data_IF_247323332728
#
_entry.id   IF_247323332728
#
_cell.length_a   1.000
_cell.length_b   1.000
_cell.length_c   1.000
_cell.angle_alpha   90.00
_cell.angle_beta   90.00
_cell.angle_gamma   90.00
#
_symmetry.space_group_name_H-M   'P 1'
#
loop_
_entity.id
_entity.type
_entity.pdbx_description
1 polymer ?
#
# COMPACT_ATOMS: atom_id res chain seq x y z
N UNK A 1 -23.83 5.86 6.01
CA UNK A 1 -23.46 4.62 5.15
C UNK A 1 -22.26 4.26 6.20
N UNK A 2 -22.58 2.55 6.02
CA UNK A 2 -21.43 1.19 6.86
C UNK A 2 -20.39 1.68 5.93
N UNK A 3 -19.03 1.53 6.51
CA UNK A 3 -17.61 2.05 6.03
C UNK A 3 -17.17 0.75 5.14
N UNK A 4 -17.02 0.47 4.09
CA UNK A 4 -16.34 -0.32 3.26
C UNK A 4 -15.28 -0.32 3.03
N UNK A 5 -14.13 -1.29 3.06
CA UNK A 5 -13.00 -0.80 3.01
C UNK A 5 -12.63 -1.91 1.69
N UNK A 6 -11.86 -1.47 0.81
CA UNK A 6 -11.64 -2.76 -0.33
C UNK A 6 -9.82 -3.14 -0.19
N UNK A 7 -9.15 -3.88 0.25
CA UNK A 7 -8.29 -3.95 0.32
C UNK A 7 -7.28 -5.19 -0.71
N UNK A 8 -6.22 -5.33 -0.87
CA UNK A 8 -5.65 -5.83 -2.26
C UNK A 8 -4.55 -6.83 -1.35
N UNK A 9 -4.54 -8.24 -1.56
CA UNK A 9 -3.62 -8.83 -0.89
C UNK A 9 -2.95 -9.17 -2.56
N UNK A 10 -1.58 -8.99 -2.58
CA UNK A 10 -0.64 -8.93 -3.56
C UNK A 10 0.60 -9.89 -3.42
N UNK A 11 1.55 -9.81 -4.17
CA UNK A 11 2.62 -11.01 -4.24
C UNK A 11 2.92 -11.95 -4.95
N UNK A 12 4.01 -12.24 -5.11
CA UNK A 12 4.51 -13.47 -6.37
C UNK A 12 3.78 -14.87 -5.49
N UNK A 13 4.05 -15.86 -6.59
CA UNK A 13 3.62 -17.00 -6.21
C UNK A 13 4.02 -18.02 -4.68
N UNK A 14 3.62 -18.40 -4.24
CA UNK A 14 4.00 -18.86 -2.67
C UNK A 14 3.48 -17.87 -1.56
N UNK A 15 3.67 -16.84 -1.61
CA UNK A 15 3.70 -15.64 -0.38
C UNK A 15 2.51 -15.77 0.57
N UNK A 16 2.10 -17.08 0.48
CA UNK A 16 1.21 -17.19 1.79
C UNK A 16 -0.30 -16.62 1.82
N UNK A 17 -0.86 -15.72 0.45
CA UNK A 17 -1.73 -15.30 0.63
C UNK A 17 -3.32 -16.13 0.87
N UNK A 18 -3.40 -17.29 0.22
CA UNK A 18 -4.54 -18.06 -0.03
C UNK A 18 -4.66 -18.30 1.83
N UNK A 19 -3.81 -18.22 2.62
CA UNK A 19 -3.55 -18.76 4.50
C UNK A 19 -3.94 -17.63 4.97
N UNK A 20 -3.23 -16.41 4.30
CA UNK A 20 -3.78 -15.01 4.70
C UNK A 20 -5.26 -14.90 4.71
N UNK A 21 -5.68 -15.09 3.69
CA UNK A 21 -7.39 -14.81 3.19
C UNK A 21 -8.42 -15.95 4.15
N UNK A 22 -8.24 -17.24 4.36
CA UNK A 22 -8.53 -17.75 5.67
C UNK A 22 -8.62 -17.06 7.38
N UNK A 23 -7.39 -16.50 7.24
CA UNK A 23 -7.40 -16.09 8.71
C UNK A 23 -7.80 -14.69 9.07
N UNK A 24 -7.82 -13.95 7.61
CA UNK A 24 -8.83 -12.50 7.44
C UNK A 24 -9.96 -12.49 7.74
N UNK A 25 -11.22 -13.73 6.97
CA UNK A 25 -11.73 -14.25 7.42
C UNK A 25 -12.48 -14.37 8.36
N UNK A 26 -11.79 -15.04 9.42
CA UNK A 26 -11.63 -16.00 10.16
C UNK A 26 -11.89 -14.87 11.39
N UNK A 27 -10.49 -13.87 11.52
CA UNK A 27 -10.29 -13.03 12.63
C UNK A 27 -11.55 -11.58 12.62
N UNK A 28 -11.77 -10.90 11.21
CA UNK A 28 -12.45 -9.84 10.80
C UNK A 28 -14.14 -10.86 10.95
N UNK A 29 -14.54 -11.86 10.40
CA UNK A 29 -16.16 -11.67 11.16
C UNK A 29 -16.39 -11.96 12.09
N UNK A 30 -15.31 -12.90 13.28
CA UNK A 30 -15.58 -12.83 14.64
C UNK A 30 -15.42 -11.01 15.13
N UNK A 31 -15.21 -10.55 14.71
CA UNK A 31 -15.19 -8.64 15.00
C UNK A 31 -16.67 -8.42 14.48
N UNK A 32 -17.14 -9.19 13.83
CA UNK A 32 -18.50 -8.59 13.28
C UNK A 32 -18.53 -7.60 12.16
N UNK A 33 -17.76 -7.89 10.96
CA UNK A 33 -17.76 -7.56 9.59
C UNK A 33 -18.04 -8.77 8.96
N UNK A 34 -18.64 -8.23 7.95
CA UNK A 34 -19.27 -8.89 6.72
C UNK A 34 -17.91 -8.39 5.51
N UNK A 35 -17.04 -9.99 5.72
CA UNK A 35 -15.78 -10.09 4.89
C UNK A 35 -16.23 -11.18 3.67
N UNK A 36 -16.01 -10.31 2.34
CA UNK A 36 -16.19 -10.74 1.04
C UNK A 36 -14.98 -11.12 0.42
N UNK A 37 -14.58 -12.27 -0.29
CA UNK A 37 -13.19 -12.28 -1.13
C UNK A 37 -13.72 -12.23 -2.80
N UNK A 38 -12.56 -11.71 -3.18
CA UNK A 38 -12.73 -11.61 -4.94
C UNK A 38 -11.41 -12.38 -5.12
N UNK A 39 -11.72 -13.60 -5.50
CA UNK A 39 -11.23 -14.58 -6.39
C UNK A 39 -10.04 -13.71 -7.29
N UNK A 40 -8.79 -15.11 -7.38
CA UNK A 40 -7.61 -14.51 -8.57
C UNK A 40 -8.11 -14.58 -9.99
N UNK A 41 -8.56 -13.33 -10.38
CA UNK A 41 -9.49 -13.43 -12.25
C UNK A 41 -8.38 -14.69 -12.99
N UNK A 42 -6.52 -14.04 -13.61
CA UNK A 42 -6.27 -15.08 -13.79
C UNK A 42 -6.24 -16.28 -13.96
N UNK A 43 -6.45 -16.75 -12.51
CA UNK A 43 -6.88 -18.28 -12.36
C UNK A 43 -8.05 -18.26 -12.86
N UNK A 44 -9.44 -17.48 -12.92
CA UNK A 44 -10.29 -18.53 -13.40
C UNK A 44 -10.13 -18.25 -14.71
N UNK A 45 -9.72 -17.27 -15.35
CA UNK A 45 -9.43 -17.25 -16.69
C UNK A 45 -8.63 -18.80 -17.19
N UNK A 46 -7.76 -19.17 -16.46
CA UNK A 46 -6.87 -19.96 -17.27
C UNK A 46 -7.59 -21.28 -16.81
N UNK A 47 -8.85 -21.74 -15.92
CA UNK A 47 -9.33 -22.22 -15.57
C UNK A 47 -10.51 -22.98 -16.77
N UNK A 48 -10.85 -21.76 -17.58
CA UNK A 48 -11.93 -21.23 -18.44
C UNK A 48 -10.94 -21.68 -20.04
N UNK A 49 -9.82 -21.98 -20.09
CA UNK A 49 -9.39 -22.27 -21.14
C UNK A 49 -7.79 -21.26 -21.90
N UNK A 50 -7.84 -20.54 -21.16
CA UNK A 50 -7.05 -18.94 -21.61
C UNK A 50 -5.63 -19.65 -21.19
N UNK A 51 -4.99 -19.23 -22.10
CA UNK A 51 -3.26 -19.42 -21.68
C UNK A 51 -2.43 -18.23 -22.13
N UNK A 52 -1.73 -17.55 -20.62
CA UNK A 52 -1.06 -16.68 -20.75
C UNK A 52 0.02 -16.49 -20.84
N UNK A 53 0.69 -17.93 -21.32
CA UNK A 53 2.11 -18.36 -21.49
C UNK A 53 1.95 -18.57 -23.38
N UNK A 54 0.71 -17.67 -24.18
CA UNK A 54 0.56 -17.92 -25.30
C UNK A 54 1.54 -16.72 -26.32
N UNK A 55 2.56 -17.38 -27.38
CA UNK A 55 3.04 -16.63 -28.07
C UNK A 55 2.23 -15.72 -29.05
N UNK A 56 0.68 -15.66 -28.94
CA UNK A 56 0.21 -15.17 -29.82
C UNK A 56 -0.20 -13.38 -29.37
N UNK A 57 0.00 -12.85 -29.81
CA UNK A 57 0.29 -11.51 -28.86
C UNK A 57 -0.80 -10.93 -28.89
N UNK A 58 -2.16 -10.85 -30.06
CA UNK A 58 -3.29 -10.65 -30.03
C UNK A 58 -4.59 -11.53 -28.95
N UNK A 59 -4.01 -12.56 -28.67
CA UNK A 59 -4.74 -13.12 -27.86
C UNK A 59 -4.35 -13.09 -26.76
N UNK A 60 -3.10 -12.57 -26.22
CA UNK A 60 -2.48 -12.22 -25.21
C UNK A 60 -2.82 -11.18 -24.55
N UNK A 61 -3.21 -9.87 -25.84
CA UNK A 61 -3.82 -8.51 -25.32
C UNK A 61 -5.08 -8.34 -25.79
N UNK A 62 -5.91 -9.44 -25.89
CA UNK A 62 -7.51 -9.91 -25.37
C UNK A 62 -7.88 -10.18 -24.02
N UNK A 63 -7.00 -11.12 -23.68
CA UNK A 63 -7.07 -12.05 -22.17
C UNK A 63 -6.93 -11.14 -21.10
N UNK A 64 -5.03 -10.22 -21.26
CA UNK A 64 -5.05 -9.45 -20.13
C UNK A 64 -6.48 -8.19 -20.23
N UNK A 65 -7.03 -7.63 -21.20
CA UNK A 65 -7.92 -6.76 -21.12
C UNK A 65 -9.18 -7.43 -20.16
N UNK A 66 -9.39 -8.24 -20.88
CA UNK A 66 -10.73 -9.15 -20.26
C UNK A 66 -10.67 -9.06 -19.03
N UNK A 67 -9.22 -9.47 -18.13
CA UNK A 67 -8.91 -9.67 -17.26
C UNK A 67 -9.24 -8.72 -16.68
N UNK A 68 -8.53 -7.25 -16.71
CA UNK A 68 -8.98 -6.12 -16.26
C UNK A 68 -10.19 -5.82 -15.51
N UNK A 69 -10.86 -5.98 -16.75
CA UNK A 69 -12.47 -5.45 -17.29
C UNK A 69 -13.49 -6.50 -16.46
N UNK A 70 -12.85 -7.91 -16.35
CA UNK A 70 -13.65 -8.66 -14.91
C UNK A 70 -13.24 -8.19 -13.65
N UNK A 71 -11.85 -7.85 -13.36
CA UNK A 71 -11.03 -7.62 -11.94
C UNK A 71 -11.96 -6.64 -11.62
N UNK A 72 -12.31 -5.71 -12.11
CA UNK A 72 -13.36 -4.09 -12.11
C UNK A 72 -14.65 -4.62 -12.19
N UNK A 73 -15.15 -4.96 -13.03
CA UNK A 73 -16.35 -5.41 -13.04
C UNK A 73 -16.68 -6.58 -11.37
N UNK A 74 -15.97 -7.05 -11.31
CA UNK A 74 -16.41 -8.39 -9.97
C UNK A 74 -16.34 -7.14 -8.69
N UNK A 75 -14.92 -6.53 -8.51
CA UNK A 75 -15.01 -5.66 -7.64
C UNK A 75 -16.07 -4.23 -6.97
N UNK A 76 -16.55 -3.88 -8.42
CA UNK A 76 -17.74 -3.09 -8.09
C UNK A 76 -19.20 -3.78 -7.84
N UNK A 77 -19.12 -5.22 -8.31
CA UNK A 77 -20.57 -6.15 -7.94
C UNK A 77 -20.93 -6.36 -6.39
N UNK A 78 -18.80 -6.86 -5.67
CA UNK A 78 -19.51 -6.93 -4.63
C UNK A 78 -19.30 -5.96 -3.56
N UNK A 79 -18.59 -4.45 -4.11
CA UNK A 79 -18.85 -3.17 -3.50
C UNK A 79 -20.22 -2.92 -3.51
N UNK A 80 -21.47 -2.96 -4.11
CA UNK A 80 -22.33 -2.99 -4.43
C UNK A 80 -23.76 -3.93 -3.27
N UNK A 81 -23.04 -4.90 -3.52
CA UNK A 81 -23.59 -6.18 -2.46
C UNK A 81 -22.89 -5.74 -1.13
N UNK A 82 -21.71 -4.81 -0.98
CA UNK A 82 -21.32 -4.68 0.56
C UNK A 82 -22.18 -3.25 0.90
N UNK A 83 -22.86 -2.16 -0.15
CA UNK A 83 -23.78 -0.94 0.29
C UNK A 83 -24.97 -1.89 0.86
N UNK A 84 -25.21 -2.87 0.61
CA UNK A 84 -26.65 -3.68 1.43
C UNK A 84 -26.46 -4.25 2.43
N UNK A 85 -25.44 -4.55 2.82
CA UNK A 85 -25.16 -5.01 4.12
C UNK A 85 -25.32 -3.97 5.36
N UNK A 86 -25.70 -4.39 6.25
CA UNK A 86 -26.08 -4.00 7.77
C UNK A 86 -24.77 -3.66 8.75
N UNK A 87 -24.18 -4.62 8.15
CA UNK A 87 -22.57 -4.60 9.14
C UNK A 87 -21.34 -3.82 8.07
N UNK A 88 -20.76 -3.30 9.10
CA UNK A 88 -18.64 -3.09 8.29
C UNK A 88 -18.80 -4.33 7.26
N UNK A 89 -18.14 -3.44 6.14
CA UNK A 89 -17.96 -4.82 5.54
C UNK A 89 -16.25 -4.13 4.58
N UNK A 90 -15.57 -5.70 4.62
CA UNK A 90 -14.68 -5.62 3.76
C UNK A 90 -14.41 -6.33 2.48
N UNK A 91 -13.52 -5.75 1.67
CA UNK A 91 -13.76 -6.63 0.05
C UNK A 91 -12.19 -7.14 0.52
N UNK A 92 -11.84 -7.90 0.67
CA UNK A 92 -10.49 -8.53 0.05
C UNK A 92 -10.16 -8.99 -1.19
N UNK A 93 -9.48 -8.90 -2.36
CA UNK A 93 -8.89 -8.85 -3.26
C UNK A 93 -7.60 -10.01 -3.36
N UNK A 94 -8.13 -11.33 -3.49
CA UNK A 94 -6.78 -12.04 -4.09
C UNK A 94 -5.73 -11.59 -5.36
N UNK A 95 -4.84 -10.28 -5.48
CA UNK A 95 -4.70 -9.79 -6.21
C UNK A 95 -5.70 -8.34 -6.78
N UNK A 96 -4.57 -7.41 -7.11
CA UNK A 96 -5.48 -6.37 -7.75
C UNK A 96 -5.18 -5.66 -9.19
N UNK A 97 -5.77 -4.65 -9.45
CA UNK A 97 -5.73 -4.56 -10.97
C UNK A 97 -4.61 -4.03 -11.45
N UNK A 98 -3.59 -3.74 -10.70
CA UNK A 98 -2.06 -3.53 -10.76
C UNK A 98 -1.42 -4.39 -11.15
N UNK A 99 -1.27 -5.75 -10.50
CA UNK A 99 -1.10 -7.30 -11.13
C UNK A 99 -0.71 -7.30 -12.06
N UNK A 100 -1.69 -6.92 -13.08
CA UNK A 100 -1.81 -7.63 -14.54
C UNK A 100 -0.75 -6.47 -15.07
N UNK A 101 0.06 -5.31 -14.25
CA UNK A 101 0.33 -4.39 -15.40
C UNK A 101 2.06 -5.40 -15.45
N UNK A 102 2.48 -5.85 -14.32
CA UNK A 102 3.89 -6.68 -13.92
C UNK A 102 3.46 -7.86 -14.82
N UNK A 103 2.82 -8.32 -15.87
CA UNK A 103 3.17 -9.25 -16.89
C UNK A 103 3.22 -9.06 -18.51
N UNK A 104 3.43 -7.80 -18.44
CA UNK A 104 3.68 -7.14 -19.82
C UNK A 104 4.34 -5.76 -20.10
N UNK A 105 4.59 -4.58 -20.95
CA UNK A 105 5.40 -3.48 -21.02
C UNK A 105 4.66 -2.23 -20.86
N UNK A 106 5.22 -1.88 -20.16
CA UNK A 106 4.25 -0.27 -20.27
C UNK A 106 3.35 0.11 -20.90
N UNK A 107 3.57 0.13 -22.61
CA UNK A 107 3.18 0.95 -23.69
C UNK A 107 1.72 -0.02 -23.58
N UNK A 108 1.79 -1.53 -23.58
CA UNK A 108 0.76 -2.41 -23.63
C UNK A 108 -0.23 -2.03 -22.85
N UNK A 109 0.20 -2.24 -21.39
CA UNK A 109 -0.68 -1.69 -20.18
C UNK A 109 -1.66 -0.32 -20.36
N UNK A 110 -0.76 0.99 -20.74
CA UNK A 110 -1.35 2.07 -20.83
C UNK A 110 -2.21 2.00 -22.10
N UNK A 111 -1.85 1.11 -22.97
CA UNK A 111 -3.25 1.13 -24.08
C UNK A 111 -4.61 0.78 -23.61
N UNK A 112 -4.12 -0.60 -22.66
CA UNK A 112 -5.62 -1.47 -22.07
C UNK A 112 -5.97 -0.59 -21.24
N UNK A 113 -5.33 -0.05 -20.08
CA UNK A 113 -6.20 0.66 -19.40
C UNK A 113 -7.07 1.91 -19.84
N UNK A 114 -6.13 2.38 -21.35
CA UNK A 114 -7.00 3.67 -21.92
C UNK A 114 -8.07 3.07 -22.80
N UNK A 115 -8.42 2.03 -23.24
CA UNK A 115 -9.27 1.44 -23.83
C UNK A 115 -10.55 0.79 -22.51
N UNK A 116 -9.99 0.32 -21.45
CA UNK A 116 -11.03 0.09 -20.89
C UNK A 116 -11.64 1.20 -19.76
N UNK A 117 -11.09 2.68 -20.30
CA UNK A 117 -11.32 3.85 -19.76
C UNK A 117 -10.97 4.36 -18.21
N UNK A 118 -9.53 4.10 -17.94
CA UNK A 118 -9.17 4.27 -16.64
C UNK A 118 -7.30 4.28 -17.01
N UNK A 119 -7.29 4.31 -15.51
CA UNK A 119 -5.24 5.01 -15.71
C UNK A 119 -4.58 4.32 -14.34
N UNK A 120 -3.61 3.61 -14.52
CA UNK A 120 -2.73 3.22 -13.34
C UNK A 120 -2.80 4.04 -12.30
N UNK A 121 -3.03 5.44 -12.31
CA UNK A 121 -3.46 6.09 -11.68
C UNK A 121 -4.79 6.07 -10.65
N UNK A 122 -5.46 5.70 -10.89
CA UNK A 122 -7.01 5.57 -10.90
C UNK A 122 -7.05 4.42 -9.83
N UNK A 123 -6.43 3.38 -10.40
CA UNK A 123 -6.40 2.06 -9.93
C UNK A 123 -5.40 2.16 -8.78
N UNK A 124 -4.71 2.93 -8.54
CA UNK A 124 -3.55 2.69 -7.58
C UNK A 124 -4.29 3.44 -6.79
N UNK A 125 -4.00 5.25 -6.54
CA UNK A 125 -4.59 5.79 -5.88
C UNK A 125 -6.38 6.17 -4.94
N UNK A 126 -7.62 5.54 -6.06
CA UNK A 126 -8.74 5.61 -6.12
C UNK A 126 -9.35 4.39 -5.43
N UNK A 127 -8.93 3.44 -6.08
CA UNK A 127 -9.97 2.05 -5.87
C UNK A 127 -9.60 1.35 -5.01
N UNK A 128 -8.61 1.06 -4.18
CA UNK A 128 -8.13 0.45 -2.58
C UNK A 128 -8.01 1.45 -1.64
N UNK A 129 -8.48 0.83 -0.67
CA UNK A 129 -7.66 1.39 0.35
C UNK A 129 -6.53 1.18 1.11
N UNK A 130 -6.36 0.10 0.64
CA UNK A 130 -4.96 -0.67 1.38
C UNK A 130 -4.28 -1.60 0.26
N UNK A 131 -2.85 -1.85 0.01
CA UNK A 131 -2.43 -2.86 -0.69
C UNK A 131 -1.33 -3.13 0.38
N UNK A 132 -1.75 -4.57 0.36
CA UNK A 132 -0.52 -5.43 1.19
C UNK A 132 -0.02 -6.67 0.24
N UNK A 133 1.27 -6.12 -0.19
CA UNK A 133 2.33 -7.36 -0.91
C UNK A 133 2.80 -8.01 0.57
N UNK A 134 2.35 -8.91 0.35
CA UNK A 134 2.88 -10.16 0.60
C UNK A 134 4.28 -11.29 -0.15
N UNK A 135 5.54 -11.12 0.50
CA UNK A 135 6.82 -11.55 -0.25
C UNK A 135 6.61 -12.76 -0.74
N UNK A 136 7.30 -12.98 -1.36
CA UNK A 136 6.94 -14.67 -1.92
C UNK A 136 7.91 -15.13 -1.17
N UNK A 137 7.22 -16.85 -0.72
CA UNK A 137 8.46 -17.45 -0.11
C UNK A 137 9.93 -17.60 -0.78
N UNK A 138 10.03 -17.47 -1.97
CA UNK A 138 11.12 -17.36 -3.15
C UNK A 138 12.81 -16.24 -2.58
N UNK A 139 11.44 -15.16 -1.95
CA UNK A 139 13.21 -14.34 -1.44
C UNK A 139 13.19 -14.42 0.45
N UNK A 140 13.63 -15.31 0.55
CA UNK A 140 14.26 -15.30 2.60
C UNK A 140 13.27 -16.46 2.90
N UNK A 141 12.33 -17.24 2.19
CA UNK A 141 11.76 -18.79 2.94
C UNK A 141 12.35 -19.63 1.95
N UNK A 142 13.10 -20.49 1.14
CA UNK A 142 13.06 -20.33 -0.07
C UNK A 142 12.63 -21.89 0.25
N UNK A 143 12.95 -22.69 1.25
CA UNK A 143 12.74 -24.25 1.71
C UNK A 143 11.52 -24.11 2.14
N UNK A 144 10.37 -23.38 1.95
CA UNK A 144 9.13 -23.26 1.78
C UNK A 144 8.35 -22.88 0.22
N UNK A 145 9.44 -22.81 -0.37
CA UNK A 145 8.93 -22.41 -1.77
C UNK A 145 8.22 -23.92 -2.51
N UNK A 146 7.01 -23.92 -2.87
CA UNK A 146 6.34 -24.94 -3.94
C UNK A 146 5.74 -24.79 -5.28
N UNK A 147 5.42 -25.26 -6.31
CA UNK A 147 5.08 -25.52 -7.41
C UNK A 147 3.94 -26.02 -7.46
N UNK A 148 3.61 -26.87 -6.59
CA UNK A 148 2.00 -27.95 -6.42
C UNK A 148 0.97 -27.22 -6.86
N UNK A 149 0.66 -25.33 -6.82
CA UNK A 149 -0.72 -25.01 -6.35
C UNK A 149 -1.08 -24.11 -8.06
N UNK A 150 0.24 -24.04 -9.09
CA UNK A 150 -0.43 -23.47 -10.60
C UNK A 150 0.02 -24.34 -11.51
N UNK A 151 -0.48 -25.23 -11.97
CA UNK A 151 0.21 -26.10 -13.65
C UNK A 151 0.59 -25.18 -14.57
N UNK A 152 -0.10 -24.09 -15.02
CA UNK A 152 0.77 -23.18 -15.68
C UNK A 152 2.13 -22.37 -15.25
N UNK A 153 3.09 -22.09 -13.92
CA UNK A 153 3.67 -21.63 -14.01
C UNK A 153 4.97 -22.19 -14.81
N UNK A 154 5.67 -20.73 -15.08
CA UNK A 154 7.29 -21.04 -15.90
C UNK A 154 8.24 -21.40 -14.90
N UNK A 155 8.08 -21.64 -13.67
CA UNK A 155 9.00 -21.23 -12.43
C UNK A 155 9.05 -23.11 -12.38
N UNK A 156 10.58 -23.30 -12.42
CA UNK A 156 10.48 -25.02 -11.83
C UNK A 156 11.11 -24.67 -10.04
N UNK A 157 10.97 -25.67 -9.47
CA UNK A 157 11.57 -25.33 -7.93
C UNK A 157 12.98 -25.69 -8.28
N UNK A 158 13.95 -24.53 -8.72
CA UNK A 158 14.90 -24.70 -9.20
C UNK A 158 15.96 -23.53 -8.85
N UNK A 159 17.25 -23.39 -8.85
CA UNK A 159 17.43 -21.95 -8.75
C UNK A 159 17.20 -20.85 -9.90
N UNK A 160 17.24 -21.23 -10.94
CA UNK A 160 16.24 -20.35 -12.29
C UNK A 160 15.11 -20.01 -11.82
N UNK A 161 14.57 -21.09 -11.42
CA UNK A 161 12.80 -20.53 -11.42
C UNK A 161 12.78 -20.07 -10.04
N UNK A 162 13.14 -19.60 -9.13
CA UNK A 162 13.73 -18.67 -8.14
C UNK A 162 13.97 -17.29 -8.51
N UNK A 163 14.39 -17.22 -9.36
CA UNK A 163 15.11 -16.24 -9.41
C UNK A 163 13.97 -15.37 -10.28
N UNK A 164 13.18 -16.16 -11.29
CA UNK A 164 11.81 -15.89 -12.05
C UNK A 164 11.19 -15.55 -11.01
N UNK A 165 10.96 -16.25 -10.23
CA UNK A 165 9.76 -15.84 -8.63
C UNK A 165 10.14 -14.55 -8.21
N UNK A 166 11.35 -14.30 -7.62
CA UNK A 166 12.27 -13.19 -6.89
C UNK A 166 11.54 -11.87 -8.17
N UNK A 167 11.99 -11.94 -9.10
CA UNK A 167 11.57 -11.04 -10.19
C UNK A 167 10.63 -10.42 -10.38
N UNK A 168 9.93 -11.52 -10.49
CA UNK A 168 8.16 -11.38 -10.56
C UNK A 168 7.09 -10.73 -9.56
N UNK A 169 7.86 -10.93 -8.43
CA UNK A 169 7.63 -10.67 -6.85
C UNK A 169 8.05 -9.18 -6.69
N UNK A 170 9.07 -8.84 -7.49
CA UNK A 170 9.24 -7.43 -7.45
C UNK A 170 9.03 -6.75 -8.24
N UNK A 171 8.49 -6.79 -9.77
CA UNK A 171 7.79 -6.45 -10.25
C UNK A 171 6.32 -5.87 -10.08
N UNK A 172 5.85 -7.12 -9.55
CA UNK A 172 4.31 -6.95 -8.97
C UNK A 172 4.34 -5.56 -7.68
N UNK A 173 5.38 -6.01 -6.50
CA UNK A 173 5.84 -4.83 -6.00
C UNK A 173 5.75 -3.48 -6.12
N UNK A 174 6.94 -3.02 -7.22
CA UNK A 174 6.96 -1.79 -7.90
C UNK A 174 5.86 -1.22 -8.52
N UNK A 175 4.99 -2.02 -9.15
CA UNK A 175 3.73 -1.93 -10.51
C UNK A 175 2.77 -0.94 -9.10
N UNK A 176 2.41 -1.61 -7.53
CA UNK A 176 1.72 -0.42 -6.51
C UNK A 176 2.72 0.62 -5.71
N UNK A 177 3.86 0.12 -6.02
CA UNK A 177 5.09 1.61 -5.35
C UNK A 177 4.18 2.90 -5.76
N UNK A 178 3.83 3.53 -4.72
CA UNK A 178 3.82 4.98 -4.42
C UNK A 178 2.24 5.19 -4.00
N UNK A 179 1.61 4.13 -3.71
CA UNK A 179 -0.03 3.10 -3.11
C UNK A 179 0.15 4.19 -1.43
N UNK A 180 -0.50 4.93 -1.21
CA UNK A 180 -0.45 5.94 -0.10
C UNK A 180 -0.51 4.67 1.26
N UNK A 181 -1.04 3.55 1.05
CA UNK A 181 -1.26 2.18 2.13
C UNK A 181 -0.90 1.23 1.51
N UNK A 182 0.64 1.32 0.89
CA UNK A 182 0.72 0.16 0.72
C UNK A 182 2.05 -0.25 1.85
N UNK A 183 2.02 -1.49 2.03
CA UNK A 183 2.43 -2.71 3.65
C UNK A 183 3.61 -4.11 2.74
N UNK A 184 4.47 -3.76 2.67
CA UNK A 184 5.23 -4.71 2.37
C UNK A 184 5.30 -6.22 3.70
N UNK A 185 5.44 -7.21 3.52
CA UNK A 185 5.35 -8.26 4.73
C UNK A 185 6.01 -9.34 4.33
N UNK A 186 7.53 -9.15 4.67
CA UNK A 186 8.87 -9.76 4.34
C UNK A 186 8.46 -11.28 4.97
N UNK A 187 9.18 -11.99 4.53
CA UNK A 187 9.95 -13.86 4.74
C UNK A 187 10.61 -13.46 6.77
N UNK A 188 11.64 -12.64 6.93
CA UNK A 188 12.52 -12.57 8.26
C UNK A 188 11.55 -13.40 9.30
N UNK A 189 10.35 -13.55 9.36
CA UNK A 189 9.82 -13.98 10.89
C UNK A 189 9.17 -15.38 10.44
N UNK A 190 9.13 -16.35 11.55
CA UNK A 190 7.81 -16.97 11.32
C UNK A 190 6.49 -17.12 10.49
N UNK A 191 6.22 -18.00 10.07
CA UNK A 191 4.75 -17.71 8.86
C UNK A 191 3.97 -17.21 9.78
N UNK A 192 3.72 -17.13 11.14
CA UNK A 192 2.69 -17.03 12.06
C UNK A 192 2.43 -15.52 11.98
N UNK A 193 3.79 -14.98 12.35
CA UNK A 193 4.01 -13.76 12.53
C UNK A 193 3.88 -12.92 11.27
N UNK A 194 4.06 -13.30 9.80
CA UNK A 194 3.71 -13.25 9.04
C UNK A 194 2.06 -12.84 9.03
N UNK A 195 1.40 -13.63 9.24
CA UNK A 195 0.13 -13.52 8.98
C UNK A 195 -0.65 -12.45 9.96
N UNK A 196 0.34 -12.55 11.18
CA UNK A 196 -0.30 -11.35 12.40
C UNK A 196 -0.05 -9.51 11.87
N UNK A 197 0.88 -9.40 10.76
CA UNK A 197 0.98 -8.41 10.74
C UNK A 197 0.32 -8.15 8.99
N UNK A 198 -0.10 -9.16 8.68
CA UNK A 198 -1.28 -8.91 7.64
C UNK A 198 -2.38 -8.21 8.55
N UNK A 199 -2.89 -9.06 9.56
CA UNK A 199 -4.29 -8.54 10.10
C UNK A 199 -3.85 -7.29 10.90
N UNK A 200 -2.34 -7.07 11.22
CA UNK A 200 -2.43 -5.70 12.01
C UNK A 200 -2.16 -4.86 10.64
N UNK A 201 -2.25 -4.85 9.75
CA UNK A 201 -2.34 -3.57 8.74
C UNK A 201 -3.47 -3.33 8.30
N UNK A 202 -4.59 -4.80 8.25
CA UNK A 202 -5.94 -4.85 7.83
C UNK A 202 -6.59 -3.25 9.20
N UNK A 203 -6.43 -4.74 10.14
CA UNK A 203 -6.79 -3.24 11.36
C UNK A 203 -6.42 -2.00 11.46
N UNK A 204 -5.59 -1.72 10.80
CA UNK A 204 -5.28 -0.29 10.88
C UNK A 204 -5.94 0.20 10.24
N UNK A 205 -6.50 0.04 8.88
CA UNK A 205 -6.99 0.53 7.32
C UNK A 205 -8.36 0.28 7.75
N UNK A 206 -9.23 -0.25 8.99
CA UNK A 206 -10.34 -0.46 9.72
C UNK A 206 -10.63 0.79 10.43
N UNK A 207 -9.90 1.21 11.25
CA UNK A 207 -9.55 2.40 12.12
C UNK A 207 -9.74 1.34 13.67
N UNK A 208 -9.36 0.38 13.30
CA UNK A 208 -9.49 -0.55 14.71
C UNK A 208 -8.55 0.22 16.09
N UNK A 209 -8.80 -0.05 17.33
CA UNK A 209 -7.52 0.38 18.17
C UNK A 209 -6.61 -0.37 18.03
N UNK A 210 -5.31 0.21 17.67
CA UNK A 210 -3.74 -0.28 17.43
C UNK A 210 -3.06 -0.17 18.98
N UNK A 211 -1.65 -0.78 19.04
CA UNK A 211 -0.82 -0.34 20.21
C UNK A 211 -0.07 0.57 18.95
N UNK A 212 0.05 1.66 19.91
CA UNK A 212 1.01 2.65 19.99
C UNK A 212 2.12 2.34 19.31
N UNK A 213 2.75 2.20 17.99
CA UNK A 213 4.58 2.02 17.86
C UNK A 213 4.92 2.84 16.92
N UNK A 214 6.46 2.74 17.44
CA UNK A 214 7.69 3.48 16.68
C UNK A 214 7.35 3.48 15.10
N UNK A 215 7.46 4.45 14.35
CA UNK A 215 8.19 3.77 12.94
C UNK A 215 9.16 4.28 13.01
N UNK A 216 10.50 3.62 12.24
CA UNK A 216 11.69 4.09 11.77
C UNK A 216 11.71 5.23 11.52
N UNK A 217 12.88 5.99 11.75
CA UNK A 217 12.93 7.54 11.34
C UNK A 217 14.53 7.84 11.44
N UNK A 218 15.00 7.82 10.35
CA UNK A 218 16.23 9.08 9.89
C UNK A 218 16.30 10.22 9.55
N UNK A 219 16.72 10.77 10.14
CA UNK A 219 17.48 11.67 9.50
C UNK A 219 18.79 11.25 7.97
N UNK A 220 18.69 11.98 7.20
CA UNK A 220 19.38 11.44 6.24
C UNK A 220 20.03 12.42 5.01
N UNK A 221 21.47 12.21 3.99
CA UNK A 221 21.27 13.06 3.32
C UNK A 221 21.13 11.72 1.91
N UNK A 222 20.71 12.08 0.54
CA UNK A 222 20.82 11.57 -0.30
C UNK A 222 22.23 11.71 -0.97
N UNK A 223 22.75 10.56 -1.13
CA UNK A 223 23.99 10.48 -1.98
C UNK A 223 24.27 10.11 -3.74
N UNK A 224 23.19 9.41 -4.18
CA UNK A 224 23.13 9.28 -5.33
C UNK A 224 21.40 9.45 -5.83
N UNK A 225 21.41 9.45 -7.13
CA UNK A 225 20.37 9.46 -7.76
C UNK A 225 19.31 7.70 -7.11
N UNK A 226 17.89 8.36 -6.77
CA UNK A 226 16.93 7.08 -6.36
C UNK A 226 16.30 6.30 -7.64
N UNK A 227 16.74 5.18 -7.75
CA UNK A 227 16.39 4.23 -9.03
C UNK A 227 14.45 4.05 -8.51
N UNK A 228 13.82 4.03 -9.76
CA UNK A 228 12.42 3.69 -9.65
C UNK A 228 11.30 4.23 -8.40
N UNK A 229 11.79 5.55 -8.59
CA UNK A 229 10.98 6.16 -7.08
C UNK A 229 9.73 6.94 -7.94
N UNK A 230 8.71 6.58 -6.82
CA UNK A 230 7.60 7.58 -7.13
C UNK A 230 7.80 8.92 -6.30
N UNK A 231 7.62 10.06 -7.17
CA UNK A 231 7.64 11.73 -6.80
C UNK A 231 5.85 11.91 -6.49
N UNK A 232 5.48 12.15 -4.95
CA UNK A 232 4.89 12.80 -4.86
C UNK A 232 5.18 14.77 -4.15
N UNK A 233 4.26 15.43 -4.46
CA UNK A 233 4.15 16.81 -3.49
C UNK A 233 2.75 16.67 -2.49
N UNK A 234 3.58 16.57 -1.56
CA UNK A 234 2.89 16.77 -0.42
C UNK A 234 2.81 17.98 0.42
N UNK A 235 0.93 18.64 0.63
CA UNK A 235 0.71 20.00 1.51
C UNK A 235 0.15 19.13 2.20
N UNK A 236 0.22 19.50 3.46
CA UNK A 236 -0.53 19.02 4.88
C UNK A 236 -0.66 20.26 5.93
N UNK A 237 -1.48 20.26 5.59
CA UNK A 237 -2.19 21.51 7.38
C UNK A 237 -2.59 20.69 8.40
N UNK A 238 -2.63 20.96 9.58
CA UNK A 238 -3.08 20.56 11.04
C UNK A 238 -3.90 21.74 10.87
N UNK A 239 -5.47 20.76 11.61
CA UNK A 239 -6.71 21.63 12.12
C UNK A 239 -6.61 22.01 13.45
N UNK A 240 -7.63 22.71 14.10
CA UNK A 240 -7.81 22.67 15.12
C UNK A 240 -8.36 21.31 15.78
N UNK A 241 -7.96 20.75 17.04
CA UNK A 241 -8.58 19.46 17.50
C UNK A 241 -8.71 19.60 19.06
N UNK A 242 -9.38 18.69 19.08
CA UNK A 242 -9.92 18.32 20.77
C UNK A 242 -8.53 18.01 21.43
N UNK A 243 -8.27 18.33 22.97
CA UNK A 243 -7.00 17.71 23.19
C UNK A 243 -6.93 16.17 23.19
N UNK A 244 -5.53 15.54 22.88
CA UNK A 244 -5.57 14.13 22.54
C UNK A 244 -6.36 13.81 21.02
N UNK A 245 -6.55 14.36 20.62
CA UNK A 245 -6.87 14.34 18.99
C UNK A 245 -5.86 14.65 18.21
N UNK A 246 -5.16 14.44 17.00
CA UNK A 246 -4.60 14.75 15.93
C UNK A 246 -5.35 14.70 14.71
N UNK A 247 -5.77 16.26 14.08
CA UNK A 247 -6.91 16.55 12.51
C UNK A 247 -5.54 17.29 11.65
N UNK A 248 -5.73 16.36 10.30
CA UNK A 248 -4.86 16.60 9.61
C UNK A 248 -5.52 16.96 7.85
N UNK A 249 -5.01 17.72 7.67
CA UNK A 249 -5.43 18.00 5.91
C UNK A 249 -4.19 16.97 4.88
N UNK A 250 -4.25 16.39 4.31
CA UNK A 250 -2.93 16.55 3.43
C UNK A 250 -3.65 16.39 1.78
N UNK A 251 -2.53 17.18 1.14
CA UNK A 251 -3.37 17.50 -0.07
C UNK A 251 -1.95 16.54 -0.98
N UNK A 252 -1.87 15.51 -2.07
CA UNK A 252 -1.06 14.96 -2.85
C UNK A 252 -1.22 14.83 -3.84
N UNK A 253 0.08 15.96 -4.41
CA UNK A 253 0.00 16.01 -6.25
C UNK A 253 1.04 15.17 -6.79
N UNK A 254 0.40 14.54 -7.63
CA UNK A 254 1.25 13.70 -8.87
C UNK A 254 1.11 13.43 -9.83
N UNK A 255 2.00 14.08 -11.24
CA UNK A 255 1.67 14.23 -12.35
C UNK A 255 0.27 15.17 -12.81
N UNK A 256 0.20 15.96 -12.19
CA UNK A 256 -0.60 17.22 -12.22
C UNK A 256 -1.89 16.62 -11.73
N UNK A 257 -2.08 15.38 -10.95
CA UNK A 257 -3.60 14.80 -10.73
C UNK A 257 -3.37 15.41 -9.04
N UNK A 258 -4.40 15.54 -8.21
CA UNK A 258 -4.58 16.02 -6.97
C UNK A 258 -5.37 15.08 -5.69
N UNK A 259 -4.89 14.19 -4.79
CA UNK A 259 -5.41 13.97 -4.16
C UNK A 259 -5.79 14.34 -2.46
N UNK A 260 -6.73 14.96 -2.13
CA UNK A 260 -7.25 15.44 -0.56
C UNK A 260 -7.50 13.90 0.18
N UNK A 261 -6.91 14.13 1.55
CA UNK A 261 -7.12 13.13 2.49
C UNK A 261 -7.08 13.99 4.10
N UNK A 262 -8.21 13.49 4.69
CA UNK A 262 -8.61 14.25 5.83
C UNK A 262 -8.42 12.74 6.91
N UNK A 263 -7.37 13.33 7.81
CA UNK A 263 -7.29 12.52 8.70
C UNK A 263 -7.26 12.79 10.21
N UNK A 264 -7.83 11.71 10.73
CA UNK A 264 -8.32 11.55 12.37
C UNK A 264 -7.36 10.91 12.88
N UNK A 265 -6.61 10.88 14.00
CA UNK A 265 -6.02 10.21 14.89
C UNK A 265 -6.35 10.50 16.58
N UNK A 266 -6.76 9.55 17.10
CA UNK A 266 -7.06 10.08 18.79
C UNK A 266 -6.58 9.12 19.25
N UNK A 267 -5.92 9.48 20.31
CA UNK A 267 -5.45 8.43 21.21
C UNK A 267 -5.79 7.83 22.31
N UNK A 268 -5.88 6.79 23.02
CA UNK A 268 -6.62 6.20 23.69
C UNK A 268 -5.63 6.18 25.39
N UNK A 269 -6.10 5.65 26.45
CA UNK A 269 -5.48 5.75 27.86
C UNK A 269 -4.27 4.81 27.69
N UNK A 270 -5.05 3.92 26.94
CA UNK A 270 -3.50 2.22 27.65
C UNK A 270 -3.08 1.96 26.13
N UNK A 271 -2.41 3.61 25.65
CA UNK A 271 -1.38 3.35 24.52
C UNK A 271 -1.35 2.83 23.24
N UNK A 272 -2.92 3.27 23.08
CA UNK A 272 -3.49 2.91 21.86
C UNK A 272 -3.84 4.33 21.11
N UNK A 273 -3.95 4.07 19.90
CA UNK A 273 -4.60 4.96 18.80
C UNK A 273 -5.77 4.50 18.00
N UNK A 274 -6.39 5.20 18.00
CA UNK A 274 -7.62 5.20 16.46
C UNK A 274 -6.92 6.41 15.37
N UNK A 275 -6.48 5.27 14.38
CA UNK A 275 -6.44 6.61 13.40
C UNK A 275 -7.71 6.44 11.96
N UNK A 276 -8.17 7.54 11.43
CA UNK A 276 -9.32 7.28 10.67
C UNK A 276 -8.58 8.21 9.52
N UNK A 277 -8.40 8.01 8.09
CA UNK A 277 -8.54 8.55 7.35
C UNK A 277 -9.52 7.83 5.88
N UNK A 278 -10.20 9.83 5.25
CA UNK A 278 -11.06 9.84 4.12
C UNK A 278 -10.85 10.43 3.10
N UNK A 279 -10.58 10.16 1.78
CA UNK A 279 -10.35 11.00 0.92
C UNK A 279 -11.87 11.98 0.99
N UNK A 280 -11.39 13.55 1.05
CA UNK A 280 -12.36 14.59 0.39
C UNK A 280 -12.41 15.18 -0.80
N UNK A 281 -13.12 16.38 -1.24
CA UNK A 281 -13.44 16.68 -2.55
C UNK A 281 -12.52 17.95 -2.54
N UNK A 282 -12.43 18.12 -3.57
CA UNK A 282 -11.65 19.69 -3.59
C UNK A 282 -12.52 20.79 -2.90
N UNK A 283 -13.47 20.89 -3.14
CA UNK A 283 -14.31 22.60 -2.14
C UNK A 283 -14.47 21.77 -0.79
N UNK A 284 -14.74 20.35 -0.47
CA UNK A 284 -14.59 19.80 1.69
C UNK A 284 -13.16 20.49 1.77
N UNK A 285 -12.00 19.82 1.02
CA UNK A 285 -10.72 20.39 1.05
C UNK A 285 -10.60 21.71 1.55
N UNK A 286 -11.13 22.53 0.85
CA UNK A 286 -10.74 24.13 0.66
C UNK A 286 -11.06 25.14 1.72
N UNK A 287 -12.61 24.27 1.97
CA UNK A 287 -13.56 24.79 3.35
C UNK A 287 -12.97 24.18 4.73
N UNK A 288 -12.36 23.11 4.68
CA UNK A 288 -12.06 22.31 5.96
C UNK A 288 -10.60 23.66 6.15
N UNK A 289 -10.21 23.94 5.67
CA UNK A 289 -8.47 24.60 5.93
C UNK A 289 -8.69 25.87 6.42
N UNK A 290 -10.42 26.29 6.44
CA UNK A 290 -10.47 27.84 7.69
C UNK A 290 -10.55 27.56 8.94
N UNK A 291 -10.11 26.03 9.43
CA UNK A 291 -9.88 25.63 10.60
C UNK A 291 -8.79 25.28 10.69
N UNK A 292 -7.97 25.70 10.22
CA UNK A 292 -6.36 25.51 10.24
C UNK A 292 -5.94 26.28 11.69
N UNK A 293 -5.22 24.98 12.53
CA UNK A 293 -4.49 25.25 13.09
C UNK A 293 -3.25 26.88 13.52
N UNK A 294 -3.74 27.62 14.35
CA UNK A 294 -3.07 28.71 14.10
C UNK A 294 -1.46 28.83 15.06
N UNK A 295 -1.43 27.53 15.73
CA UNK A 295 0.08 27.54 15.77
C UNK A 295 0.88 26.60 15.16
N UNK A 296 0.37 26.21 14.22
CA UNK A 296 1.04 25.26 12.99
C UNK A 296 1.31 25.99 11.69
N UNK A 297 2.57 25.35 10.92
CA UNK A 297 2.37 26.05 9.62
C UNK A 297 2.19 25.30 8.67
N UNK A 298 1.77 25.15 7.15
CA UNK A 298 1.53 24.32 6.43
C UNK A 298 2.87 23.72 6.20
N UNK A 299 3.14 22.41 6.22
CA UNK A 299 4.24 21.55 5.95
C UNK A 299 4.12 21.38 4.27
N UNK A 300 4.73 21.41 3.62
CA UNK A 300 5.32 21.82 2.19
C UNK A 300 6.41 20.61 2.20
N UNK A 301 6.42 19.28 1.13
CA UNK A 301 7.92 18.77 1.15
C UNK A 301 7.70 17.42 -0.01
N UNK A 302 8.52 17.35 -0.67
CA UNK A 302 8.38 16.26 -1.96
C UNK A 302 9.10 15.14 -0.98
N UNK A 303 8.14 14.08 -1.84
CA UNK A 303 7.95 12.62 -0.97
C UNK A 303 8.17 11.63 -2.41
N UNK A 304 9.41 11.61 -2.23
CA UNK A 304 10.16 9.73 -2.91
C UNK A 304 9.55 8.24 -2.56
N UNK A 305 8.50 7.71 -3.07
CA UNK A 305 8.39 6.61 -2.37
C UNK A 305 8.93 5.41 -3.37
N UNK A 306 10.02 4.45 -2.64
CA UNK A 306 10.31 3.09 -3.97
C UNK A 306 10.76 2.23 -2.69
N UNK A 307 11.03 1.31 -3.10
CA UNK A 307 11.24 -0.01 -2.70
C UNK A 307 12.87 -0.53 -2.84
N UNK A 308 13.40 -1.17 -1.42
CA UNK A 308 14.53 -1.65 -1.80
C UNK A 308 14.77 -2.78 -0.49
N UNK A 309 15.05 -4.39 -1.47
CA UNK A 309 15.63 -5.20 -0.73
C UNK A 309 14.02 -5.37 0.26
N UNK A 310 13.35 -5.42 -0.11
CA UNK A 310 11.73 -6.05 0.30
C UNK A 310 11.53 -4.91 1.08
N UNK A 311 12.13 -4.31 1.79
CA UNK A 311 10.90 -2.57 2.49
C UNK A 311 11.04 -1.41 1.72
N UNK A 312 10.05 -0.76 1.65
CA UNK A 312 9.16 0.03 1.74
C UNK A 312 9.59 1.46 2.44
N UNK A 313 9.95 2.40 1.55
CA UNK A 313 11.04 3.89 2.13
C UNK A 313 9.90 4.41 1.35
N UNK A 314 9.99 5.70 2.03
CA UNK A 314 9.09 7.08 2.53
C UNK A 314 10.14 8.16 2.35
N UNK A 315 11.30 8.74 1.51
CA UNK A 315 12.13 9.84 1.45
C UNK A 315 11.46 11.18 1.32
N UNK A 316 11.21 11.80 2.69
CA UNK A 316 10.45 12.76 2.63
C UNK A 316 11.79 14.30 2.39
N UNK A 317 11.67 15.05 1.48
CA UNK A 317 12.72 16.24 1.57
C UNK A 317 11.55 17.47 1.94
N UNK A 318 11.64 18.09 3.18
CA UNK A 318 11.10 19.43 3.21
C UNK A 318 11.44 20.49 2.36
N UNK A 319 10.31 21.41 2.59
CA UNK A 319 10.92 22.80 1.65
C UNK A 319 10.54 23.78 2.70
N UNK A 320 10.39 25.04 2.40
CA UNK A 320 10.26 26.26 3.25
C UNK A 320 10.76 26.29 4.84
N UNK A 321 10.08 26.16 5.68
CA UNK A 321 10.70 26.86 7.02
C UNK A 321 11.54 25.49 7.66
N UNK A 322 11.77 24.06 6.72
CA UNK A 322 12.22 23.40 7.33
C UNK A 322 13.07 22.76 5.95
N UNK A 323 13.66 24.23 5.21
CA UNK A 323 14.52 23.61 3.69
C UNK A 323 15.73 22.97 3.64
N UNK A 324 15.97 22.12 3.09
CA UNK A 324 17.34 21.09 3.68
C UNK A 324 17.20 19.94 4.38
N UNK A 325 16.36 20.02 4.97
CA UNK A 325 15.84 18.55 5.74
C UNK A 325 15.27 17.47 5.08
N UNK A 326 15.98 15.81 5.48
CA UNK A 326 15.66 15.02 4.76
C UNK A 326 15.27 14.20 5.67
N UNK A 327 13.91 13.38 5.62
CA UNK A 327 13.60 12.45 6.67
C UNK A 327 13.41 11.21 6.09
N UNK A 328 13.96 10.08 6.57
CA UNK A 328 13.55 9.28 5.48
C UNK A 328 12.76 8.11 6.54
N UNK A 329 11.50 7.23 6.15
CA UNK A 329 10.52 6.61 6.78
C UNK A 329 10.36 5.13 6.27
N UNK A 330 10.46 4.04 7.03
CA UNK A 330 9.69 3.19 6.50
C UNK A 330 9.40 1.96 7.58
N UNK A 331 7.87 1.74 7.21
CA UNK A 331 6.33 1.22 7.07
C UNK A 331 6.72 -0.35 7.42
N UNK A 332 6.09 -0.74 8.63
CA UNK A 332 5.87 -2.15 8.51
C UNK A 332 7.14 -3.18 8.74
N UNK A 333 8.40 -2.80 9.14
CA UNK A 333 9.34 -3.74 9.59
C UNK A 333 9.42 -3.94 10.95
N UNK A 334 9.47 -4.96 11.03
CA UNK A 334 9.45 -5.50 12.67
C UNK A 334 10.22 -5.30 13.35
N UNK A 335 10.08 -4.96 14.92
CA UNK A 335 10.99 -3.89 15.73
C UNK A 335 12.36 -4.90 16.08
N UNK A 336 12.43 -5.96 16.01
CA UNK A 336 13.68 -6.79 15.70
C UNK A 336 14.48 -6.70 14.26
N UNK A 337 13.47 -6.48 13.00
CA UNK A 337 14.27 -6.07 11.83
C UNK A 337 15.13 -5.66 11.75
N UNK A 338 16.33 -5.97 11.07
CA UNK A 338 17.18 -4.34 10.55
C UNK A 338 16.37 -3.59 9.00
N UNK A 339 16.42 -2.46 9.14
CA UNK A 339 16.85 -1.64 8.19
C UNK A 339 17.73 -1.63 7.36
N UNK A 340 16.97 -1.91 5.70
CA UNK A 340 18.36 -2.43 4.70
C UNK A 340 18.92 -0.83 4.18
N UNK A 341 19.30 -0.22 4.78
CA UNK A 341 19.85 1.32 4.20
C UNK A 341 20.68 0.77 2.89
N UNK A 342 19.69 1.49 1.85
CA UNK A 342 20.42 2.01 0.46
C UNK A 342 21.20 2.79 -0.04
N UNK A 343 22.29 2.05 -0.43
CA UNK A 343 23.80 2.73 -0.89
C UNK A 343 23.81 4.20 -1.01
N UNK A 344 22.91 4.47 -1.85
CA UNK A 344 22.35 5.96 -2.26
C UNK A 344 22.10 7.08 -1.32
N UNK A 345 21.72 6.43 0.28
CA UNK A 345 21.28 7.11 1.53
C UNK A 345 22.34 6.71 2.20
N UNK A 346 22.42 8.16 3.05
CA UNK A 346 23.78 8.51 3.98
C UNK A 346 23.24 8.37 5.58
N UNK A 347 22.86 7.40 6.44
CA UNK A 347 22.16 8.03 7.75
C UNK A 347 22.79 9.10 8.46
N UNK A 348 22.11 10.35 8.39
CA UNK A 348 23.18 11.54 9.52
C UNK A 348 22.61 10.62 11.03
N UNK A 349 21.47 10.55 11.16
CA UNK A 349 20.83 10.11 12.48
C UNK A 349 19.82 9.15 12.48
N UNK A 350 19.54 8.87 13.74
CA UNK A 350 18.55 8.16 13.85
C UNK A 350 17.85 8.84 14.76
N UNK A 351 16.64 9.23 14.35
CA UNK A 351 15.55 10.02 15.08
C UNK A 351 13.88 9.38 15.73
N UNK A 352 13.88 7.75 15.47
CA UNK A 352 13.32 7.17 15.90
C UNK A 352 12.46 7.44 17.40
N UNK A 353 11.36 7.68 17.39
CA UNK A 353 11.32 7.39 18.92
C UNK A 353 10.92 9.53 19.40
N UNK A 354 11.88 9.94 18.20
CA UNK A 354 12.05 11.56 18.91
C UNK A 354 10.82 12.84 18.30
N UNK A 355 10.40 12.80 19.39
CA UNK A 355 8.77 13.47 19.28
C UNK A 355 8.75 14.92 18.13
N UNK A 356 9.93 15.70 18.22
CA UNK A 356 10.17 16.73 17.65
C UNK A 356 10.54 16.38 16.18
N UNK A 357 10.47 15.43 15.86
CA UNK A 357 10.86 15.28 14.26
C UNK A 357 9.83 14.54 13.89
N UNK A 358 8.31 14.57 14.57
CA UNK A 358 7.24 14.19 13.77
C UNK A 358 6.55 15.21 13.18
N UNK A 359 6.40 15.34 12.31
CA UNK A 359 4.95 16.22 11.38
C UNK A 359 4.25 17.15 12.02
N UNK A 360 4.06 16.51 12.54
CA UNK A 360 2.87 17.19 13.71
C UNK A 360 3.79 18.79 14.67
N UNK A 361 4.64 18.26 15.38
CA UNK A 361 5.63 19.00 16.40
C UNK A 361 6.60 19.84 14.97
N UNK A 362 6.86 19.14 13.86
CA UNK A 362 7.60 20.24 12.95
C UNK A 362 7.13 21.42 12.29
N UNK A 363 5.64 21.50 12.41
CA UNK A 363 4.76 22.16 12.27
C UNK A 363 4.90 23.49 12.97
N UNK A 364 5.02 23.26 14.48
CA UNK A 364 4.52 24.15 15.36
C UNK A 364 5.42 25.46 15.00
N UNK A 365 4.63 26.59 14.94
CA UNK A 365 5.50 27.83 15.06
C UNK A 365 6.23 28.14 16.28
N UNK A 366 7.47 28.16 15.90
CA UNK A 366 8.29 28.97 17.18
C UNK A 366 7.94 30.29 17.07
N UNK A 367 7.68 30.21 18.36
CA UNK A 367 6.99 31.72 18.95
C UNK A 367 8.61 32.77 19.27
#
# INVERSE_FOLDING_TARGET
MNAIKKIVLTGGPCAGKTTALVKVIEHFSSLGFKVFTIPEVPTLFTQAGMDYLTDNKAFFYEGEKSTLEIQLALEDKFTQMAEQCSQPSIIICDRGALDISAYMDQATWNKITSEVGTSTMELRDHRYDAVIHMVSAADGAEKFYTTATNAQRLEKADNEGLAVARHLDKRVMEAWAGHSHLRVINNHENFENKINRVLKEISSVLGLPQPITEERKYRVEVTGEIPDSVKSEIIQTYLTAEPGAEVRLRKRIWEGKRVNVHTTIKRLPNHEQVEVERQVSNNLYDSLLQQADPYRRTIEKTRRSFIWKGQYFELDSYHSFNDGMQILETKGVASDEKVNFPPFIRVVEDITGRNEYYNYNLALRNQ
#
